data_IF_888867441911
#
_entry.id   IF_888867441911
#
_cell.length_a   1.000
_cell.length_b   1.000
_cell.length_c   1.000
_cell.angle_alpha   90.00
_cell.angle_beta   90.00
_cell.angle_gamma   90.00
#
_symmetry.space_group_name_H-M   'P 1'
#
loop_
_entity.id
_entity.type
_entity.pdbx_description
1 polymer ?
#
# COMPACT_ATOMS: atom_id res chain seq x y z
N UNK A 1 16.00 -3.60 -12.25
CA UNK A 1 15.36 -2.32 -12.74
C UNK A 1 15.21 -1.64 -11.67
N UNK A 2 15.38 -0.14 -10.59
CA UNK A 2 14.67 0.51 -9.50
C UNK A 2 13.82 0.76 -10.58
N UNK A 3 11.99 0.33 -10.04
CA UNK A 3 11.26 0.86 -10.77
C UNK A 3 11.01 1.94 -9.67
N UNK A 4 11.38 3.47 -10.19
CA UNK A 4 10.68 4.45 -9.37
C UNK A 4 9.45 4.14 -8.44
N UNK A 5 9.69 3.92 -7.05
CA UNK A 5 8.91 3.82 -6.15
C UNK A 5 8.28 5.49 -6.24
N UNK A 6 6.53 5.58 -6.32
CA UNK A 6 5.72 6.93 -6.71
C UNK A 6 6.27 7.27 -5.02
N UNK A 7 6.30 8.25 -4.92
CA UNK A 7 6.45 9.09 -3.73
C UNK A 7 4.83 9.08 -3.06
N UNK A 8 4.84 8.99 -1.62
CA UNK A 8 3.77 9.26 -1.06
C UNK A 8 3.25 10.48 -0.92
N UNK A 9 1.38 10.76 -1.48
CA UNK A 9 0.84 11.80 -1.53
C UNK A 9 0.28 12.15 -0.09
N UNK A 10 -0.26 13.71 0.27
CA UNK A 10 -1.08 14.26 1.74
C UNK A 10 -2.04 13.68 1.55
N UNK A 11 -2.81 13.53 2.05
CA UNK A 11 -4.46 13.02 2.54
C UNK A 11 -4.86 14.59 2.75
N UNK A 12 -6.19 15.03 2.89
CA UNK A 12 -6.89 16.11 3.62
C UNK A 12 -6.51 16.21 4.88
N UNK A 13 -6.38 14.71 5.62
CA UNK A 13 -6.50 14.62 6.76
C UNK A 13 -5.17 14.44 7.27
N UNK A 14 -4.10 14.88 6.75
CA UNK A 14 -2.69 15.16 6.47
C UNK A 14 -1.92 13.62 6.23
N UNK A 15 -2.58 12.56 6.42
CA UNK A 15 -2.34 11.00 6.46
C UNK A 15 -1.04 11.05 5.16
N UNK A 16 0.02 10.83 5.10
CA UNK A 16 0.93 9.82 3.52
C UNK A 16 -0.03 8.50 3.07
N UNK A 17 -0.32 8.28 1.72
CA UNK A 17 -0.97 7.63 1.12
C UNK A 17 -0.63 7.40 -0.19
N UNK A 18 0.30 5.92 -0.41
CA UNK A 18 0.60 5.77 -1.61
C UNK A 18 -0.14 4.56 -2.41
N UNK A 19 0.22 4.11 -3.54
CA UNK A 19 -0.85 2.88 -4.15
C UNK A 19 0.34 2.23 -4.30
N UNK A 20 0.24 0.64 -3.95
CA UNK A 20 1.06 -0.40 -3.81
C UNK A 20 1.07 -1.01 -4.98
N UNK A 21 -0.16 -0.69 -5.52
CA UNK A 21 -0.50 -1.55 -6.72
C UNK A 21 -1.76 -2.19 -7.42
N UNK A 22 -2.53 -2.46 -8.73
CA UNK A 22 -3.66 -2.49 -8.84
C UNK A 22 -3.37 -4.29 -9.22
N UNK A 23 -5.11 -5.16 -8.99
CA UNK A 23 -5.64 -6.55 -9.54
C UNK A 23 -6.67 -6.43 -10.03
N UNK A 24 -6.88 -7.44 -11.19
CA UNK A 24 -7.99 -7.94 -11.72
C UNK A 24 -9.37 -8.54 -10.49
N UNK A 25 -10.15 -8.20 -10.49
CA UNK A 25 -10.81 -9.16 -10.03
C UNK A 25 -11.82 -9.65 -10.51
N UNK A 26 -11.90 -11.22 -10.72
CA UNK A 26 -12.69 -11.77 -12.06
C UNK A 26 -13.85 -12.41 -10.77
N UNK A 27 -14.40 -11.46 -10.33
CA UNK A 27 -15.63 -12.02 -9.52
C UNK A 27 -15.44 -13.56 -9.03
N UNK A 28 -14.26 -14.57 -9.53
CA UNK A 28 -14.08 -15.42 -8.57
C UNK A 28 -13.22 -15.39 -7.19
N UNK A 29 -13.56 -16.58 -6.35
CA UNK A 29 -12.75 -17.08 -4.79
C UNK A 29 -11.66 -16.38 -5.04
N UNK A 30 -10.52 -15.39 -5.33
CA UNK A 30 -9.60 -15.12 -5.86
C UNK A 30 -9.27 -14.22 -3.88
N UNK A 31 -8.02 -14.73 -3.37
CA UNK A 31 -7.67 -14.39 -2.22
C UNK A 31 -6.52 -13.22 -2.55
N UNK A 32 -6.07 -12.25 -1.58
CA UNK A 32 -5.32 -11.04 -1.89
C UNK A 32 -4.71 -11.04 -0.63
N UNK A 33 -3.29 -11.11 -0.71
CA UNK A 33 -2.26 -11.17 0.61
C UNK A 33 -2.07 -9.54 0.63
N UNK A 34 -2.12 -9.13 1.75
CA UNK A 34 -1.39 -7.84 2.35
C UNK A 34 -0.73 -8.28 3.57
N UNK A 35 0.57 -7.83 3.73
CA UNK A 35 1.20 -7.66 5.01
C UNK A 35 2.33 -6.32 5.47
N UNK A 36 2.53 -5.83 6.26
CA UNK A 36 3.36 -4.98 6.55
C UNK A 36 4.39 -5.42 7.65
N UNK A 37 5.99 -5.48 6.77
CA UNK A 37 6.61 -6.71 7.12
C UNK A 37 8.10 -5.88 7.21
N UNK A 38 9.09 -6.31 8.57
CA UNK A 38 10.01 -5.80 8.14
C UNK A 38 11.25 -6.56 7.44
N UNK A 39 11.87 -5.86 6.80
CA UNK A 39 12.63 -6.08 5.35
C UNK A 39 14.00 -6.37 5.87
N UNK A 40 14.47 -5.86 6.85
CA UNK A 40 16.51 -5.30 7.00
C UNK A 40 15.67 -5.38 9.03
N UNK A 41 16.59 -6.72 9.40
CA UNK A 41 16.49 -6.84 10.71
C UNK A 41 17.84 -5.66 11.41
N UNK A 42 17.96 -5.75 12.72
CA UNK A 42 19.21 -5.42 13.31
C UNK A 42 19.14 -3.73 13.16
N UNK A 43 18.07 -3.49 13.09
CA UNK A 43 17.65 -1.54 13.42
C UNK A 43 16.44 -1.67 13.86
N UNK A 44 16.27 -0.94 15.34
CA UNK A 44 14.88 -0.58 16.00
C UNK A 44 14.67 0.35 15.05
N UNK A 45 13.12 0.51 14.19
CA UNK A 45 11.85 1.14 13.46
C UNK A 45 11.19 1.42 14.16
N UNK A 46 10.96 2.86 14.09
CA UNK A 46 10.31 3.38 15.51
C UNK A 46 9.36 4.53 15.16
N UNK A 47 8.38 5.20 15.34
CA UNK A 47 7.43 5.84 14.48
C UNK A 47 6.55 6.23 13.65
N UNK A 48 5.95 4.47 13.41
CA UNK A 48 5.81 4.54 12.13
C UNK A 48 4.07 3.92 12.65
N UNK A 49 3.39 4.31 11.83
CA UNK A 49 1.89 4.29 12.18
C UNK A 49 1.18 3.97 10.90
N UNK A 50 0.27 2.91 10.93
CA UNK A 50 -0.05 2.42 9.77
C UNK A 50 -1.70 3.08 10.11
N UNK A 51 -2.09 3.75 9.05
CA UNK A 51 -3.72 3.98 9.61
C UNK A 51 -4.42 2.58 9.19
N UNK A 52 -4.34 2.02 7.68
CA UNK A 52 -4.93 0.87 7.38
C UNK A 52 -4.53 0.81 5.77
N UNK A 53 -5.31 -0.54 5.08
CA UNK A 53 -4.51 -1.32 4.12
C UNK A 53 -6.31 -1.20 3.24
N UNK A 54 -6.16 -0.29 2.01
CA UNK A 54 -7.64 -0.17 1.71
C UNK A 54 -7.73 -0.52 -0.21
N UNK A 55 -8.51 -1.32 -0.52
CA UNK A 55 -8.74 -2.04 -1.68
C UNK A 55 -9.71 -1.02 -2.15
N UNK A 56 -10.00 -0.18 -3.21
CA UNK A 56 -10.65 0.88 -3.78
C UNK A 56 -11.22 -0.08 -5.21
N UNK A 57 -11.66 0.46 -5.79
CA UNK A 57 -12.24 0.15 -7.08
C UNK A 57 -11.66 0.95 -7.77
N UNK A 58 -11.12 0.70 -9.24
CA UNK A 58 -10.54 1.67 -10.33
C UNK A 58 -11.72 2.07 -10.93
N UNK A 59 -11.87 3.64 -11.04
CA UNK A 59 -12.98 4.26 -11.84
C UNK A 59 -12.05 3.69 -13.23
N UNK A 60 -13.57 3.65 -14.06
CA UNK A 60 -13.12 3.12 -15.68
C UNK A 60 -12.74 4.97 -16.14
N UNK A 61 -11.79 4.90 -16.71
CA UNK A 61 -11.72 6.35 -17.58
C UNK A 61 -12.05 6.65 -18.85
#
# INVERSE_FOLDING_TARGET
RVVELQRPSVRSDGWLEIEMGEFFNSGREHEVHMSVIEIKAGEVKGNFFVEGIEVRPKEDN
#
